data_IF_570280959713
#
_entry.id   IF_570280959713
#
_cell.length_a   1.000
_cell.length_b   1.000
_cell.length_c   1.000
_cell.angle_alpha   90.00
_cell.angle_beta   90.00
_cell.angle_gamma   90.00
#
_symmetry.space_group_name_H-M   'P 1'
#
loop_
_entity.id
_entity.type
_entity.pdbx_description
1 polymer ?
#
# COMPACT_ATOMS: atom_id res chain seq x y z
N UNK A 1 88.24 -50.62 21.47
CA UNK A 1 87.18 -50.24 22.09
C UNK A 1 86.24 -49.06 21.04
N UNK A 2 86.71 -48.95 19.93
CA UNK A 2 86.33 -47.40 19.33
C UNK A 2 84.95 -48.15 18.12
N UNK A 3 84.58 -49.58 17.95
CA UNK A 3 83.77 -49.83 17.43
C UNK A 3 82.47 -49.87 17.72
N UNK A 4 82.49 -50.27 19.04
CA UNK A 4 80.65 -50.26 19.65
C UNK A 4 80.47 -48.92 19.89
N UNK A 5 81.09 -48.19 20.13
CA UNK A 5 80.70 -46.08 19.74
C UNK A 5 79.82 -45.90 18.71
N UNK A 6 80.41 -46.67 17.74
CA UNK A 6 80.28 -46.52 16.01
C UNK A 6 78.63 -46.78 16.28
N UNK A 7 78.34 -48.43 16.46
CA UNK A 7 76.81 -48.81 16.04
C UNK A 7 75.48 -47.83 17.06
N UNK A 8 75.83 -47.48 18.71
CA UNK A 8 75.29 -47.05 19.38
C UNK A 8 74.59 -45.33 18.54
N UNK A 9 75.86 -45.08 17.65
CA UNK A 9 75.24 -43.70 17.49
C UNK A 9 74.15 -43.78 16.21
N UNK A 10 74.78 -44.76 15.61
CA UNK A 10 73.79 -45.44 14.04
C UNK A 10 72.17 -45.75 14.64
N UNK A 11 72.44 -46.07 15.56
CA UNK A 11 71.02 -46.60 16.25
C UNK A 11 70.43 -45.98 16.76
N UNK A 12 70.66 -44.86 17.22
CA UNK A 12 70.17 -43.63 17.94
C UNK A 12 69.34 -42.75 16.94
N UNK A 13 70.06 -42.58 15.71
CA UNK A 13 69.66 -41.68 14.78
C UNK A 13 68.66 -42.39 13.97
N UNK A 14 68.87 -43.63 13.69
CA UNK A 14 67.36 -44.48 13.15
C UNK A 14 66.54 -44.46 14.18
N UNK A 15 66.52 -44.68 15.47
CA UNK A 15 65.02 -44.56 16.65
C UNK A 15 64.48 -43.38 16.33
N UNK A 16 65.40 -41.70 16.06
CA UNK A 16 65.01 -40.61 16.22
C UNK A 16 64.42 -40.67 14.84
N UNK A 17 65.12 -40.75 13.50
CA UNK A 17 64.15 -41.10 12.43
C UNK A 17 62.85 -41.73 12.42
N UNK A 18 62.95 -42.48 13.03
CA UNK A 18 61.55 -43.68 13.49
C UNK A 18 60.62 -42.93 14.15
N UNK A 19 61.35 -41.96 15.24
CA UNK A 19 60.01 -41.89 16.17
C UNK A 19 59.28 -40.17 15.36
N UNK A 20 60.41 -39.42 14.46
CA UNK A 20 60.06 -37.89 14.25
C UNK A 20 58.63 -38.75 12.67
N UNK A 21 59.01 -39.75 12.22
CA UNK A 21 58.16 -40.20 11.08
C UNK A 21 57.12 -40.33 11.91
N UNK A 22 56.88 -41.66 12.81
CA UNK A 22 55.49 -41.71 13.63
C UNK A 22 54.80 -40.38 14.34
N UNK A 23 55.55 -39.75 14.89
CA UNK A 23 55.38 -38.37 15.21
C UNK A 23 54.59 -37.35 14.49
N UNK A 24 55.21 -37.29 13.16
CA UNK A 24 54.66 -36.77 12.33
C UNK A 24 53.11 -37.26 11.39
N UNK A 25 53.22 -38.39 11.57
CA UNK A 25 51.74 -39.15 11.12
C UNK A 25 50.79 -39.08 11.81
N UNK A 26 50.81 -38.93 13.28
CA UNK A 26 50.03 -38.58 13.98
C UNK A 26 49.47 -37.29 14.32
N UNK A 27 50.59 -36.42 13.88
CA UNK A 27 49.76 -34.69 13.60
C UNK A 27 49.27 -34.37 12.44
N UNK A 28 49.54 -35.20 11.45
CA UNK A 28 48.91 -35.43 9.74
C UNK A 28 47.84 -35.45 9.76
N UNK A 29 47.60 -37.18 10.48
CA UNK A 29 46.28 -37.36 11.12
C UNK A 29 45.22 -37.04 11.66
N UNK A 30 45.91 -36.26 12.85
CA UNK A 30 45.11 -35.02 14.00
C UNK A 30 44.73 -33.83 13.26
N UNK A 31 45.67 -33.41 12.60
CA UNK A 31 45.41 -31.99 11.84
C UNK A 31 44.14 -32.48 10.30
N UNK A 32 44.65 -33.90 9.79
CA UNK A 32 43.01 -33.88 8.62
C UNK A 32 41.98 -34.12 9.21
N UNK A 33 41.88 -34.71 11.04
CA UNK A 33 40.35 -34.51 11.27
C UNK A 33 39.78 -33.44 12.17
N UNK A 34 40.81 -32.80 12.31
CA UNK A 34 40.16 -31.45 13.16
C UNK A 34 39.94 -30.26 11.36
N UNK A 35 40.47 -30.65 10.22
CA UNK A 35 40.05 -30.27 8.89
C UNK A 35 38.23 -30.02 8.75
N UNK A 36 38.10 -31.63 8.81
CA UNK A 36 37.24 -32.08 8.67
C UNK A 36 36.16 -31.72 9.76
N UNK A 37 36.53 -31.85 10.85
CA UNK A 37 35.46 -31.18 11.68
C UNK A 37 35.60 -29.69 11.64
N UNK A 38 35.99 -28.85 10.92
CA UNK A 38 35.80 -27.59 10.71
C UNK A 38 34.54 -27.12 9.53
N UNK A 39 35.13 -28.40 8.28
CA UNK A 39 34.16 -28.16 7.52
C UNK A 39 32.65 -28.43 7.49
N UNK A 40 32.73 -30.12 8.31
CA UNK A 40 30.83 -30.15 8.83
C UNK A 40 30.54 -29.36 9.58
N UNK A 41 31.32 -29.10 10.89
CA UNK A 41 30.49 -27.97 11.53
C UNK A 41 30.47 -26.36 11.05
N UNK A 42 31.13 -26.29 9.84
CA UNK A 42 30.27 -24.91 9.07
C UNK A 42 28.99 -25.34 8.29
N UNK A 43 29.70 -26.21 7.71
CA UNK A 43 27.68 -26.76 7.01
C UNK A 43 26.58 -27.37 7.94
N UNK A 44 26.97 -27.73 9.18
CA UNK A 44 25.55 -27.60 9.76
C UNK A 44 25.47 -26.35 10.83
N UNK A 45 26.25 -25.54 10.44
CA UNK A 45 25.68 -24.03 11.43
C UNK A 45 25.12 -23.35 10.00
N UNK A 46 25.64 -23.73 9.09
CA UNK A 46 24.72 -22.99 8.14
C UNK A 46 23.62 -23.16 7.86
N UNK A 47 23.40 -24.54 8.08
CA UNK A 47 22.19 -25.49 7.33
C UNK A 47 21.04 -24.91 9.03
N UNK A 48 21.53 -24.67 9.88
CA UNK A 48 21.04 -24.54 11.50
C UNK A 48 20.20 -22.92 11.02
N UNK A 49 21.17 -21.86 10.79
CA UNK A 49 21.21 -20.51 10.44
C UNK A 49 19.92 -20.64 9.21
N UNK A 50 19.74 -21.84 8.37
CA UNK A 50 18.69 -21.42 7.12
C UNK A 50 17.57 -22.04 7.52
N UNK A 51 17.58 -22.73 7.96
CA UNK A 51 16.25 -23.62 9.31
C UNK A 51 15.49 -22.82 9.97
N UNK A 52 16.37 -22.16 10.91
CA UNK A 52 15.90 -21.06 11.89
C UNK A 52 15.37 -19.73 10.94
N UNK A 53 15.84 -19.25 9.87
CA UNK A 53 15.04 -18.28 9.25
C UNK A 53 13.87 -18.97 8.30
N UNK A 54 13.98 -19.94 7.68
CA UNK A 54 12.84 -20.45 7.15
C UNK A 54 11.33 -20.17 8.61
N UNK A 55 12.01 -21.23 9.31
CA UNK A 55 11.15 -21.04 10.34
C UNK A 55 10.34 -19.65 10.83
N UNK A 56 11.17 -18.75 11.22
CA UNK A 56 10.67 -17.82 11.52
C UNK A 56 9.60 -17.13 10.51
N UNK A 57 10.09 -17.04 8.72
CA UNK A 57 9.25 -16.68 8.09
C UNK A 57 7.58 -17.47 8.03
N UNK A 58 8.10 -18.85 8.09
CA UNK A 58 6.41 -19.56 8.43
C UNK A 58 5.74 -19.25 9.32
N UNK A 59 6.46 -18.52 10.70
CA UNK A 59 5.83 -18.22 11.72
C UNK A 59 5.34 -17.06 12.13
N UNK A 60 5.79 -16.21 11.05
CA UNK A 60 5.52 -14.28 10.71
C UNK A 60 4.05 -14.89 10.15
N UNK A 61 4.32 -15.80 8.81
CA UNK A 61 3.12 -15.67 7.91
C UNK A 61 2.07 -16.70 8.37
N UNK A 62 2.13 -17.31 9.57
CA UNK A 62 1.18 -17.86 10.21
C UNK A 62 0.53 -16.84 10.75
N UNK A 63 1.17 -16.40 11.63
CA UNK A 63 0.79 -15.05 12.55
C UNK A 63 0.18 -13.98 11.67
N UNK A 64 0.42 -13.58 10.49
CA UNK A 64 -0.09 -12.67 9.66
C UNK A 64 -1.35 -13.32 9.65
N UNK A 65 -1.51 -14.53 8.62
CA UNK A 65 -2.69 -15.26 8.43
C UNK A 65 -3.69 -15.44 9.49
N UNK A 66 -3.45 -15.70 10.81
CA UNK A 66 -3.99 -15.86 11.67
C UNK A 66 -5.09 -14.40 12.48
N UNK A 67 -3.92 -13.18 11.78
CA UNK A 67 -4.73 -12.06 12.22
C UNK A 67 -5.53 -11.65 11.32
N UNK A 68 -5.05 -12.15 9.38
CA UNK A 68 -6.21 -11.52 8.65
C UNK A 68 -7.29 -12.47 9.09
N UNK A 69 -7.97 -13.62 9.44
CA UNK A 69 -8.72 -14.46 9.60
C UNK A 69 -9.40 -14.04 10.64
N UNK A 70 -9.63 -13.91 11.44
CA UNK A 70 -9.90 -12.65 12.87
C UNK A 70 -10.49 -11.30 12.28
N UNK A 71 -9.65 -10.48 11.10
CA UNK A 71 -9.87 -9.33 10.67
C UNK A 71 -11.34 -9.49 9.96
N UNK A 72 -10.78 -11.01 9.39
CA UNK A 72 -12.27 -11.13 8.31
C UNK A 72 -13.48 -10.94 9.19
N UNK A 73 -13.59 -12.00 9.79
CA UNK A 73 -14.89 -12.27 10.86
C UNK A 73 -15.21 -10.38 11.03
N UNK A 74 -14.85 -9.94 11.52
CA UNK A 74 -14.44 -8.34 12.19
C UNK A 74 -15.48 -7.41 11.19
N UNK A 75 -14.56 -7.68 9.85
CA UNK A 75 -15.13 -7.10 8.78
C UNK A 75 -16.42 -7.50 8.11
N UNK A 76 -16.76 -8.50 7.98
CA UNK A 76 -18.04 -9.31 7.88
C UNK A 76 -19.07 -8.85 8.72
N UNK A 77 -18.64 -8.80 9.77
CA UNK A 77 -20.05 -8.34 11.15
C UNK A 77 -20.41 -6.70 11.14
N UNK A 78 -19.10 -6.06 10.21
CA UNK A 78 -19.07 -4.53 10.38
C UNK A 78 -20.05 -4.58 8.55
N UNK A 79 -19.48 -5.38 7.62
CA UNK A 79 -20.37 -5.06 6.81
C UNK A 79 -21.75 -5.11 6.64
N UNK A 80 -22.23 -6.14 7.44
CA UNK A 80 -23.63 -6.77 7.57
C UNK A 80 -24.57 -5.87 8.30
N UNK A 81 -24.16 -5.11 9.83
CA UNK A 81 -24.33 -3.85 10.28
C UNK A 81 -24.04 -2.82 8.89
N UNK A 82 -23.81 -2.71 8.43
CA UNK A 82 -23.55 -1.14 7.07
C UNK A 82 -24.68 -1.83 6.11
N UNK A 83 -25.16 -3.17 5.84
CA UNK A 83 -25.97 -3.65 5.08
C UNK A 83 -26.99 -3.52 5.78
N UNK A 84 -28.08 -3.58 7.07
CA UNK A 84 -29.51 -3.58 7.44
C UNK A 84 -29.00 -1.76 8.26
N UNK A 85 -28.52 -0.80 8.20
CA UNK A 85 -28.53 0.78 8.26
C UNK A 85 -29.49 1.31 7.56
N UNK A 86 -30.59 1.26 8.22
CA UNK A 86 -31.48 1.87 7.88
C UNK A 86 -31.69 3.60 7.03
N UNK A 87 -30.31 4.32 7.41
CA UNK A 87 -29.73 5.44 7.06
C UNK A 87 -29.15 5.54 5.79
N UNK A 88 -28.50 4.57 5.15
CA UNK A 88 -28.09 4.02 4.19
C UNK A 88 -28.83 3.26 3.10
N UNK A 89 -30.18 2.85 3.98
CA UNK A 89 -31.16 2.01 3.13
C UNK A 89 -32.16 3.64 2.40
N UNK A 90 -32.30 4.35 3.06
CA UNK A 90 -33.30 5.74 2.65
C UNK A 90 -32.40 6.41 1.25
N UNK A 91 -30.70 6.62 1.67
CA UNK A 91 -30.19 7.32 0.75
C UNK A 91 -29.79 6.61 -0.38
N UNK A 92 -30.48 5.10 -0.69
CA UNK A 92 -30.05 4.68 -1.91
C UNK A 92 -30.32 5.42 -3.33
N UNK A 93 -29.62 5.48 -3.98
CA UNK A 93 -30.71 6.01 -5.69
C UNK A 93 -31.79 4.95 -6.13
N UNK A 94 -31.59 3.37 -6.01
CA UNK A 94 -32.15 2.43 -6.48
C UNK A 94 -32.62 1.34 -5.26
N UNK A 95 -33.62 0.95 -4.73
CA UNK A 95 -34.12 -0.06 -4.20
C UNK A 95 -33.34 -1.29 -4.38
N UNK A 96 -32.84 -1.66 -5.56
CA UNK A 96 -31.85 -3.02 -6.23
C UNK A 96 -30.66 -2.86 -5.52
N UNK A 97 -29.81 -1.86 -5.27
CA UNK A 97 -28.30 -1.53 -4.68
C UNK A 97 -28.48 -1.59 -3.00
N UNK A 98 -26.79 -2.21 -3.28
CA UNK A 98 -27.10 -2.37 -2.09
C UNK A 98 -26.39 -1.41 -0.80
N UNK A 99 -26.80 -1.15 0.15
CA UNK A 99 -26.62 -0.17 1.26
C UNK A 99 -25.02 0.27 0.88
N UNK A 100 -24.16 -0.45 0.93
CA UNK A 100 -22.63 -0.09 1.28
C UNK A 100 -21.85 0.31 0.19
N UNK A 101 -22.76 0.05 -1.34
CA UNK A 101 -22.80 1.18 -2.55
C UNK A 101 -23.01 2.71 -1.97
N UNK A 102 -23.78 2.65 -1.37
CA UNK A 102 -23.84 4.61 -1.37
C UNK A 102 -22.72 4.75 -0.33
N UNK A 103 -22.15 4.32 0.42
CA UNK A 103 -20.42 4.46 0.72
C UNK A 103 -19.57 4.83 -0.36
N UNK A 104 -19.37 3.63 -1.20
CA UNK A 104 -18.37 3.79 -2.17
C UNK A 104 -18.79 4.62 -3.61
N UNK A 105 -20.04 5.08 -3.27
CA UNK A 105 -20.08 6.05 -4.48
C UNK A 105 -19.94 7.66 -3.91
N UNK A 106 -20.34 7.57 -2.23
CA UNK A 106 -19.64 9.02 -1.96
C UNK A 106 -18.04 9.20 -1.26
N UNK A 107 -17.24 8.84 -1.25
CA UNK A 107 -16.17 8.67 -1.76
C UNK A 107 -15.49 7.67 -2.66
N UNK A 108 -15.32 7.64 -3.89
CA UNK A 108 -14.62 6.81 -4.67
C UNK A 108 -13.36 6.58 -4.50
N UNK A 109 -12.57 5.25 -5.09
CA UNK A 109 -11.69 4.54 -5.05
C UNK A 109 -10.06 5.44 -5.88
N UNK A 110 -10.82 6.46 -6.63
CA UNK A 110 -9.97 6.73 -7.93
C UNK A 110 -10.75 8.33 -8.04
N UNK A 111 -9.57 8.93 -9.15
CA UNK A 111 -9.74 10.18 -9.33
C UNK A 111 -10.77 10.22 -10.76
N UNK A 112 -11.78 9.31 -11.08
CA UNK A 112 -12.35 9.35 -12.23
C UNK A 112 -13.26 10.76 -12.41
N UNK A 113 -12.75 11.48 -12.84
CA UNK A 113 -13.59 12.87 -13.74
C UNK A 113 -14.71 12.62 -14.75
N UNK A 114 -14.76 11.86 -15.17
CA UNK A 114 -15.81 11.47 -15.85
C UNK A 114 -17.09 11.14 -15.02
N UNK A 115 -16.54 10.71 -14.00
CA UNK A 115 -17.76 9.47 -13.30
C UNK A 115 -18.00 11.01 -12.32
N UNK A 116 -17.08 11.85 -11.98
CA UNK A 116 -17.61 13.22 -11.77
C UNK A 116 -18.63 14.03 -12.65
N UNK A 117 -18.14 14.20 -13.07
CA UNK A 117 -19.35 14.79 -14.87
C UNK A 117 -20.03 14.36 -15.30
N UNK A 118 -20.22 13.05 -15.48
CA UNK A 118 -21.74 12.43 -14.91
C UNK A 118 -22.63 12.23 -13.88
N UNK A 119 -22.50 12.55 -12.62
CA UNK A 119 -22.72 12.66 -11.25
C UNK A 119 -23.36 14.34 -11.34
N UNK A 120 -22.64 15.07 -11.82
CA UNK A 120 -22.82 16.08 -11.92
C UNK A 120 -23.89 16.62 -12.77
N UNK A 121 -23.90 15.84 -14.03
CA UNK A 121 -24.70 16.27 -15.46
C UNK A 121 -26.36 15.58 -15.02
N UNK A 122 -26.26 14.44 -14.09
CA UNK A 122 -27.48 13.81 -13.41
C UNK A 122 -28.42 14.68 -12.61
N UNK A 123 -27.36 15.49 -11.41
CA UNK A 123 -27.61 15.72 -10.80
C UNK A 123 -28.56 17.43 -11.24
N UNK A 124 -27.64 17.93 -12.12
CA UNK A 124 -27.99 19.26 -12.57
C UNK A 124 -29.37 18.70 -13.72
N UNK A 125 -29.62 17.84 -14.73
CA UNK A 125 -30.61 16.97 -15.75
C UNK A 125 -32.30 16.80 -14.62
N UNK A 126 -31.91 16.86 -13.35
CA UNK A 126 -33.12 16.74 -12.46
C UNK A 126 -34.10 17.54 -12.16
N UNK A 127 -33.29 18.62 -12.72
CA UNK A 127 -34.07 20.12 -12.20
C UNK A 127 -34.50 20.60 -13.68
N UNK A 128 -36.30 20.34 -13.79
CA UNK A 128 -36.53 20.97 -15.06
C UNK A 128 -35.90 22.27 -15.45
N UNK A 129 -35.35 23.13 -16.59
CA UNK A 129 -34.77 24.45 -16.99
C UNK A 129 -33.75 24.48 -16.72
N UNK A 130 -32.98 24.22 -15.91
CA UNK A 130 -31.37 23.98 -15.54
C UNK A 130 -30.69 23.44 -16.96
N UNK A 131 -29.47 23.85 -17.57
CA UNK A 131 -28.98 23.36 -18.35
C UNK A 131 -27.49 23.50 -18.08
N UNK A 132 -26.58 22.92 -18.16
CA UNK A 132 -25.28 22.60 -18.19
C UNK A 132 -24.66 22.77 -19.26
N UNK A 133 -24.07 24.41 -19.28
CA UNK A 133 -23.14 24.70 -20.49
C UNK A 133 -21.93 24.06 -20.40
N UNK A 134 -20.56 24.34 -19.32
CA UNK A 134 -19.53 23.44 -19.27
C UNK A 134 -19.13 22.78 -18.28
N UNK A 135 -18.64 21.77 -17.71
CA UNK A 135 -17.80 21.59 -16.75
C UNK A 135 -16.25 20.77 -16.96
N UNK A 136 -15.24 21.40 -16.28
CA UNK A 136 -14.25 21.57 -16.13
C UNK A 136 -13.46 20.15 -15.04
N UNK A 137 -12.16 19.68 -14.96
CA UNK A 137 -12.19 18.91 -13.95
C UNK A 137 -10.38 19.18 -13.94
N UNK A 138 -10.15 19.58 -13.10
CA UNK A 138 -8.13 19.60 -12.83
C UNK A 138 -8.08 18.55 -11.52
N UNK A 139 -6.92 17.09 -12.11
CA UNK A 139 -6.66 16.02 -11.19
C UNK A 139 -5.97 16.76 -10.32
N UNK A 140 -5.40 16.76 -9.41
CA UNK A 140 -4.49 17.27 -8.77
C UNK A 140 -2.88 16.36 -8.87
N UNK A 141 -3.41 15.54 -9.43
CA UNK A 141 -2.19 14.70 -10.22
C UNK A 141 -1.26 15.49 -10.91
N UNK A 142 -2.10 16.19 -12.07
CA UNK A 142 -1.10 16.89 -13.27
C UNK A 142 -0.63 17.84 -12.78
N UNK A 143 -0.41 18.41 -11.95
CA UNK A 143 0.86 19.62 -11.47
C UNK A 143 1.98 19.01 -10.97
N UNK A 144 2.51 18.11 -11.41
CA UNK A 144 3.46 17.39 -10.72
C UNK A 144 4.77 17.69 -11.29
N UNK A 145 4.50 18.40 -11.99
CA UNK A 145 5.82 18.86 -13.80
C UNK A 145 5.80 20.34 -13.33
N UNK A 146 6.03 21.49 -12.71
CA UNK A 146 6.99 22.12 -12.74
C UNK A 146 6.56 22.94 -11.33
N UNK A 147 7.22 23.78 -10.70
CA UNK A 147 7.74 24.61 -10.37
C UNK A 147 7.41 25.07 -8.30
N UNK A 148 8.79 24.42 -7.92
CA UNK A 148 9.26 25.37 -6.58
C UNK A 148 8.99 24.47 -5.46
N UNK A 149 9.94 23.65 -5.60
CA UNK A 149 10.38 23.37 -3.62
C UNK A 149 10.61 24.80 -2.69
N UNK A 150 9.77 25.36 -1.77
CA UNK A 150 9.92 26.10 -1.11
C UNK A 150 9.42 25.39 0.55
N UNK A 151 9.94 24.88 1.45
CA UNK A 151 9.44 24.32 2.57
C UNK A 151 8.82 24.70 3.18
N UNK A 152 8.35 23.65 4.21
CA UNK A 152 8.01 23.28 5.50
C UNK A 152 8.73 22.02 5.82
N UNK A 153 9.57 21.43 6.14
CA UNK A 153 9.97 21.01 7.30
C UNK A 153 9.17 20.08 8.01
N UNK A 154 8.67 19.28 7.97
CA UNK A 154 8.55 18.00 9.42
C UNK A 154 8.65 16.07 8.70
N UNK A 155 9.53 16.13 9.11
CA UNK A 155 10.41 14.74 9.42
C UNK A 155 9.26 14.18 10.22
N UNK A 156 8.38 13.17 9.63
CA UNK A 156 8.30 11.73 10.29
C UNK A 156 7.88 10.96 9.26
N UNK A 157 8.77 9.88 9.14
CA UNK A 157 8.87 8.59 8.40
C UNK A 157 7.89 7.40 9.31
N UNK A 158 6.76 7.63 8.48
CA UNK A 158 6.04 6.91 8.71
C UNK A 158 5.56 5.97 7.22
N UNK A 159 5.84 4.81 7.20
CA UNK A 159 5.17 4.32 5.81
C UNK A 159 3.44 4.00 5.82
N UNK A 160 2.73 4.79 6.12
CA UNK A 160 1.28 4.82 6.62
C UNK A 160 0.85 5.90 5.63
N UNK A 161 1.49 6.95 4.76
CA UNK A 161 0.77 8.27 4.02
C UNK A 161 0.33 7.72 2.68
N UNK A 162 -0.30 6.65 2.27
CA UNK A 162 -1.18 5.81 1.38
C UNK A 162 -2.72 6.14 1.55
N UNK A 163 -3.17 6.66 2.70
CA UNK A 163 -4.81 6.66 3.04
C UNK A 163 -5.51 8.69 3.47
N UNK A 164 -4.66 9.52 2.26
CA UNK A 164 -4.57 10.95 2.58
C UNK A 164 -5.87 10.88 1.44
N UNK A 165 -7.09 11.39 2.13
CA UNK A 165 -8.26 11.87 1.16
C UNK A 165 -7.48 13.19 0.15
N UNK A 166 -7.81 12.74 -0.98
CA UNK A 166 -7.63 13.49 -2.31
C UNK A 166 -8.67 14.01 -2.68
N UNK A 167 -8.02 15.13 -3.51
CA UNK A 167 -9.15 16.30 -4.40
C UNK A 167 -9.18 16.09 -5.48
N UNK A 168 -10.05 16.68 -6.19
CA UNK A 168 -10.20 17.12 -7.42
C UNK A 168 -11.07 17.95 -7.71
N UNK A 169 -10.39 19.55 -8.40
CA UNK A 169 -10.65 20.71 -8.24
C UNK A 169 -11.56 20.80 -10.10
N UNK A 170 -12.64 21.21 -9.18
CA UNK A 170 -13.76 21.07 -10.26
C UNK A 170 -14.55 23.01 -10.93
N UNK A 171 -14.80 23.16 -11.67
CA UNK A 171 -15.52 24.53 -12.26
C UNK A 171 -16.85 23.91 -13.31
N UNK A 172 -17.55 24.58 -12.66
CA UNK A 172 -19.24 24.57 -14.12
C UNK A 172 -19.64 25.51 -14.04
N UNK A 173 -20.73 25.84 -15.33
CA UNK A 173 -21.43 26.54 -15.68
C UNK A 173 -22.51 26.16 -15.73
N UNK A 174 -23.67 27.21 -15.30
CA UNK A 174 -25.23 26.63 -15.26
C UNK A 174 -25.99 27.63 -15.74
N UNK A 175 -26.74 27.21 -16.75
CA UNK A 175 -27.88 28.50 -17.06
C UNK A 175 -29.25 27.91 -16.90
N UNK A 176 -29.97 28.84 -16.38
CA UNK A 176 -31.53 28.78 -16.38
C UNK A 176 -32.37 30.12 -16.80
N UNK A 177 -33.81 29.89 -16.91
CA UNK A 177 -34.44 31.11 -17.34
C UNK A 177 -34.75 31.74 -16.04
N UNK A 178 -34.75 31.09 -14.69
CA UNK A 178 -34.96 31.91 -13.49
C UNK A 178 -34.17 31.92 -12.69
N UNK A 179 -33.57 32.44 -11.34
CA UNK A 179 -32.71 32.49 -10.65
C UNK A 179 -32.90 31.11 -9.05
N UNK A 180 -34.29 30.66 -9.10
CA UNK A 180 -34.85 30.19 -8.33
C UNK A 180 -34.68 28.98 -8.87
N UNK A 181 -34.39 28.45 -10.40
CA UNK A 181 -33.95 26.85 -11.01
C UNK A 181 -32.74 26.76 -10.05
N UNK A 182 -31.85 27.98 -10.38
CA UNK A 182 -30.65 27.44 -9.67
C UNK A 182 -30.30 27.64 -8.83
N UNK A 183 -31.40 28.02 -7.34
CA UNK A 183 -31.13 27.50 -6.26
C UNK A 183 -31.35 26.20 -5.41
N UNK A 184 -32.60 25.46 -6.94
CA UNK A 184 -33.01 24.01 -7.02
C UNK A 184 -31.94 23.14 -6.76
N UNK A 185 -31.04 23.55 -8.15
CA UNK A 185 -29.57 22.95 -8.66
C UNK A 185 -28.75 22.54 -7.69
N UNK A 186 -28.50 24.03 -6.44
CA UNK A 186 -27.52 23.93 -5.35
C UNK A 186 -28.12 23.12 -4.32
N UNK A 187 -29.70 23.34 -3.81
CA UNK A 187 -29.68 22.13 -3.35
C UNK A 187 -30.17 20.74 -3.57
N UNK A 188 -30.01 20.56 -4.81
CA UNK A 188 -29.37 18.95 -4.86
C UNK A 188 -28.28 18.71 -5.06
N UNK A 189 -27.48 19.55 -5.09
CA UNK A 189 -26.00 19.36 -4.34
C UNK A 189 -25.89 19.20 -3.25
N UNK A 190 -26.78 19.95 -2.45
CA UNK A 190 -26.48 19.59 -1.12
C UNK A 190 -26.93 17.78 -0.56
N UNK A 191 -27.77 17.73 -1.74
CA UNK A 191 -28.24 16.19 -1.33
C UNK A 191 -27.77 15.14 -1.78
N UNK A 192 -26.60 15.31 -2.79
CA UNK A 192 -25.46 14.49 -3.13
C UNK A 192 -25.04 13.47 -2.14
N UNK A 193 -25.37 12.18 -2.96
CA UNK A 193 -23.92 11.06 -1.87
C UNK A 193 -22.91 11.47 -1.98
N UNK A 194 -22.45 11.73 -3.57
CA UNK A 194 -20.91 12.39 -3.01
C UNK A 194 -20.66 13.38 -2.18
N UNK A 195 -19.08 13.27 -1.74
CA UNK A 195 -18.66 14.80 -1.12
C UNK A 195 -18.44 15.40 -1.95
N UNK A 196 -19.02 16.77 -2.15
CA UNK A 196 -18.57 18.21 -2.78
C UNK A 196 -18.48 19.07 -1.92
N UNK A 197 -17.68 19.58 -1.76
CA UNK A 197 -17.28 20.89 -1.28
C UNK A 197 -17.70 22.12 -2.62
N UNK A 198 -18.25 23.38 -2.21
CA UNK A 198 -18.31 24.82 -3.18
C UNK A 198 -17.47 25.60 -2.71
N UNK A 199 -16.83 25.61 -3.11
CA UNK A 199 -15.75 27.39 -2.73
C UNK A 199 -16.32 28.73 -2.94
N UNK A 200 -16.69 28.42 -4.71
CA UNK A 200 -17.33 29.91 -4.62
C UNK A 200 -18.61 29.74 -6.03
N UNK A 201 -19.42 30.38 -5.73
CA UNK A 201 -20.62 30.43 -6.43
C UNK A 201 -20.90 31.84 -7.11
N UNK A 202 -20.67 31.87 -7.97
CA UNK A 202 -21.46 33.73 -8.61
C UNK A 202 -22.69 33.18 -9.71
N UNK A 203 -23.72 33.95 -9.82
CA UNK A 203 -24.58 34.48 -10.80
C UNK A 203 -24.60 35.61 -11.29
N UNK A 204 -24.82 35.79 -12.48
CA UNK A 204 -24.92 36.64 -13.50
C UNK A 204 -26.49 36.79 -14.34
N UNK A 205 -26.73 37.79 -14.23
CA UNK A 205 -27.98 37.63 -14.66
C UNK A 205 -28.06 38.85 -15.94
N UNK A 206 -28.52 38.08 -17.28
CA UNK A 206 -28.52 39.01 -18.42
C UNK A 206 -29.88 39.09 -19.01
N UNK A 207 -30.32 39.73 -19.85
CA UNK A 207 -31.78 40.28 -19.93
C UNK A 207 -33.34 39.00 -19.93
N UNK A 208 -32.28 37.67 -20.66
CA UNK A 208 -33.39 36.91 -20.57
C UNK A 208 -32.81 35.43 -20.06
N UNK A 209 -32.11 35.51 -19.14
CA UNK A 209 -30.95 34.10 -18.77
C UNK A 209 -29.81 34.55 -17.63
N UNK A 210 -30.25 33.51 -16.47
CA UNK A 210 -29.29 33.94 -15.45
C UNK A 210 -27.97 32.13 -15.98
N UNK A 211 -26.86 33.03 -15.84
CA UNK A 211 -25.78 32.03 -15.61
C UNK A 211 -24.99 31.80 -14.05
N UNK A 212 -24.68 30.88 -13.96
CA UNK A 212 -23.99 30.46 -12.62
C UNK A 212 -22.99 29.82 -12.61
N UNK A 213 -21.82 30.63 -12.18
CA UNK A 213 -20.88 29.51 -12.23
C UNK A 213 -20.07 29.12 -10.98
N UNK A 214 -19.63 28.01 -10.46
CA UNK A 214 -19.37 27.34 -9.36
C UNK A 214 -18.24 26.77 -9.86
N UNK A 215 -17.00 26.99 -8.87
CA UNK A 215 -15.67 26.15 -8.58
C UNK A 215 -16.02 25.51 -7.21
N UNK A 216 -14.81 24.59 -7.15
CA UNK A 216 -15.23 23.70 -6.24
C UNK A 216 -14.20 22.04 -5.88
N UNK A 217 -14.31 21.36 -5.13
CA UNK A 217 -13.65 20.48 -4.97
C UNK A 217 -14.41 19.36 -4.88
N UNK A 218 -14.46 17.75 -5.58
CA UNK A 218 -15.13 16.86 -4.99
C UNK A 218 -13.62 15.76 -4.19
N UNK A 219 -14.43 14.85 -3.16
CA UNK A 219 -13.29 13.68 -2.78
C UNK A 219 -13.09 12.63 -2.82
N UNK A 220 -12.04 12.24 -2.95
CA UNK A 220 -11.88 10.24 -3.37
C UNK A 220 -10.72 10.15 -2.65
N UNK A 221 -10.65 8.45 -2.10
CA UNK A 221 -9.72 7.58 -1.15
C UNK A 221 -9.07 7.09 -2.26
N UNK A 222 -7.54 6.87 -2.37
CA UNK A 222 -7.30 6.08 -2.93
C UNK A 222 -6.93 4.97 -2.78
N UNK A 223 -7.57 3.74 -3.53
CA UNK A 223 -7.67 2.39 -3.81
C UNK A 223 -6.28 1.66 -3.39
N UNK A 224 -5.89 0.88 -2.27
CA UNK A 224 -4.31 0.45 -1.84
C UNK A 224 -4.63 -0.50 -2.64
N UNK A 225 -3.57 -0.71 -4.09
CA UNK A 225 -3.30 -2.24 -4.56
C UNK A 225 -2.12 -2.72 -3.90
N UNK A 226 -2.91 -4.44 -3.30
CA UNK A 226 -2.50 -5.28 -3.01
C UNK A 226 -0.85 -6.12 -3.60
N UNK A 227 -0.11 -5.86 -3.98
CA UNK A 227 1.13 -6.63 -4.47
C UNK A 227 1.52 -7.62 -3.93
N UNK A 228 1.34 -8.77 -4.36
CA UNK A 228 1.83 -9.73 -4.09
C UNK A 228 3.36 -10.41 -4.02
N UNK A 229 4.69 -9.94 -3.58
CA UNK A 229 5.61 -10.64 -3.68
C UNK A 229 6.08 -11.44 -2.97
N UNK A 230 6.94 -12.22 -3.73
CA UNK A 230 7.26 -13.80 -3.32
C UNK A 230 9.04 -13.18 -3.08
N UNK A 231 8.86 -13.49 -1.73
CA UNK A 231 9.64 -13.55 -0.86
C UNK A 231 10.72 -14.59 -1.25
N UNK A 232 12.13 -14.80 -1.65
CA UNK A 232 12.90 -15.93 -1.82
C UNK A 232 13.64 -15.76 -0.56
N UNK A 233 13.90 -17.23 0.35
CA UNK A 233 15.24 -17.21 1.00
C UNK A 233 15.86 -17.68 0.45
N UNK A 234 16.94 -16.90 0.70
CA UNK A 234 18.83 -17.52 -0.34
C UNK A 234 18.79 -18.01 0.91
N UNK A 235 19.59 -19.66 0.77
CA UNK A 235 20.71 -20.56 1.54
C UNK A 235 21.44 -19.67 2.27
#
# INVERSE_FOLDING_TARGET
MAEAKKDTSLNKRRQIDRSGRVMFGWVAGASVLVGFALVIGGFLLQRIVFETKVLAEKNQTTSTLDSNIKTYDGLRDNIRVLNTNSALGSAKLNDKEDPLRVILDALPADDNSLALGASVQNLVGRVPGAKLESFQTVSSNENSSDSNKNNSSSSDNNADNSRSVQQIAFTMELSASNADILRNVLRNFEKSIRVIDIDESTIEASDSKFTMSISGHAYYLPGKTVQLNKKGIKP
#
